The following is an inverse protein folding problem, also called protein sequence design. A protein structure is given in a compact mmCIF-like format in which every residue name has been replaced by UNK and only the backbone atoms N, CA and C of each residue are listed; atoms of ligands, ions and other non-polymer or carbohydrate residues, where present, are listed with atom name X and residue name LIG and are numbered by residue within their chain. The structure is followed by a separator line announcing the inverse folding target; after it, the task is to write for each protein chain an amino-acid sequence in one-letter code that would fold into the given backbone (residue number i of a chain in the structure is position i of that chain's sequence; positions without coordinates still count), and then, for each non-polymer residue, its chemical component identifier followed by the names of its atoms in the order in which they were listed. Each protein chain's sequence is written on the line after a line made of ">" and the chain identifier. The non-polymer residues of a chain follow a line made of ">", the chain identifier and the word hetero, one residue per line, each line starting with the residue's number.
data_IF_108591745600
#
_entry.id   IF_108591745600
#
_cell.length_a   1.000
_cell.length_b   1.000
_cell.length_c   1.000
_cell.angle_alpha   90.00
_cell.angle_beta   90.00
_cell.angle_gamma   90.00
#
_symmetry.space_group_name_H-M   'P 1'
#
loop_
_entity.id
_entity.type
_entity.pdbx_description
1 polymer ?
#
# COMPACT_ATOMS: atom_id res chain seq x y z
N UNK A 1 22.00 1.31 -15.98
CA UNK A 1 21.67 2.29 -15.51
C UNK A 1 20.72 3.05 -16.70
N UNK A 2 19.11 2.80 -16.40
CA UNK A 2 18.54 3.57 -17.14
C UNK A 2 18.43 4.92 -16.94
N UNK A 3 18.62 6.05 -17.86
CA UNK A 3 18.49 7.78 -17.44
C UNK A 3 17.82 8.43 -16.64
N UNK A 4 16.95 6.87 -16.15
CA UNK A 4 15.82 7.76 -15.23
C UNK A 4 15.89 8.06 -13.42
N UNK A 5 17.41 6.64 -13.20
CA UNK A 5 17.07 5.92 -11.88
C UNK A 5 17.44 4.94 -11.76
N UNK A 6 17.40 4.33 -10.39
CA UNK A 6 17.93 2.94 -10.22
C UNK A 6 16.45 1.99 -10.13
N UNK A 7 16.38 0.78 -11.11
CA UNK A 7 15.61 0.01 -11.15
C UNK A 7 15.11 -0.81 -9.90
N UNK A 8 14.25 -0.90 -9.51
CA UNK A 8 13.76 -1.66 -8.13
C UNK A 8 13.14 -2.97 -8.18
N UNK A 9 13.25 -3.78 -8.02
CA UNK A 9 12.15 -5.11 -7.31
C UNK A 9 12.38 -5.61 -5.90
N UNK A 10 10.81 -5.73 -5.65
CA UNK A 10 10.81 -6.22 -4.42
C UNK A 10 9.53 -7.23 -4.22
N UNK A 11 10.25 -8.58 -3.72
CA UNK A 11 8.87 -9.49 -3.70
C UNK A 11 8.94 -10.16 -2.19
N UNK A 12 7.60 -10.56 -1.62
CA UNK A 12 7.99 -11.00 -0.44
C UNK A 12 6.18 -11.49 0.12
N UNK A 13 6.72 -13.01 0.90
CA UNK A 13 5.43 -13.70 1.30
C UNK A 13 5.48 -14.03 3.15
N UNK A 14 4.70 -13.79 3.81
CA UNK A 14 4.49 -13.99 5.32
C UNK A 14 3.22 -13.63 6.35
N UNK A 15 3.70 -13.71 7.21
CA UNK A 15 2.33 -13.09 8.35
C UNK A 15 2.95 -11.90 9.03
N UNK A 16 2.57 -10.70 8.40
CA UNK A 16 3.12 -9.54 9.09
C UNK A 16 2.11 -8.54 10.16
N UNK A 17 0.78 -9.33 10.41
CA UNK A 17 0.30 -8.78 11.16
C UNK A 17 0.93 -8.45 12.37
N UNK A 18 1.28 -9.38 12.90
CA UNK A 18 2.28 -9.09 14.39
C UNK A 18 3.01 -7.95 14.40
N UNK A 19 3.44 -7.37 13.21
CA UNK A 19 4.32 -6.05 13.27
C UNK A 19 3.55 -5.09 12.38
N UNK A 20 2.31 -5.32 12.67
CA UNK A 20 1.85 -3.94 11.98
C UNK A 20 1.37 -3.03 12.91
N UNK A 21 0.93 -1.39 12.78
CA UNK A 21 0.33 -0.86 13.86
C UNK A 21 -1.37 -0.83 13.84
N UNK A 22 -1.75 -1.08 14.76
CA UNK A 22 -3.14 -1.44 15.76
C UNK A 22 -3.85 -1.10 14.47
N UNK A 23 -3.81 0.06 14.26
CA UNK A 23 -4.91 0.84 13.15
C UNK A 23 -5.02 0.30 11.97
N UNK A 24 -4.03 -0.14 11.44
CA UNK A 24 -4.01 -1.04 10.21
C UNK A 24 -3.87 -2.22 10.14
N UNK A 25 -3.53 -3.24 11.66
CA UNK A 25 -3.52 -4.64 11.67
C UNK A 25 -4.28 -5.55 11.03
N UNK A 26 -5.69 -5.13 11.42
CA UNK A 26 -6.87 -6.10 10.32
C UNK A 26 -6.21 -6.00 8.75
N UNK A 27 -5.73 -5.06 8.31
CA UNK A 27 -5.81 -5.58 6.67
C UNK A 27 -4.61 -6.01 6.44
N UNK A 28 -4.12 -6.71 7.13
CA UNK A 28 -2.98 -8.03 7.26
C UNK A 28 -3.06 -9.23 7.98
N UNK A 29 -4.05 -9.42 8.03
CA UNK A 29 -4.74 -10.61 9.04
C UNK A 29 -4.30 -12.13 7.51
N UNK A 30 -3.67 -12.94 8.43
CA UNK A 30 -3.34 -13.76 7.88
C UNK A 30 -1.83 -14.30 7.20
N UNK A 31 -2.36 -14.55 6.05
CA UNK A 31 -0.84 -14.63 4.89
C UNK A 31 -1.17 -13.15 4.00
N UNK A 32 0.16 -12.53 4.23
CA UNK A 32 -0.09 -11.44 2.73
C UNK A 32 1.30 -11.51 2.57
N UNK A 33 1.27 -11.41 0.73
CA UNK A 33 2.43 -11.48 -0.11
C UNK A 33 2.06 -9.92 -0.89
N UNK A 34 3.69 -9.41 -1.39
CA UNK A 34 3.59 -8.52 -2.11
C UNK A 34 4.56 -8.43 -3.23
N UNK A 35 4.45 -7.42 -3.85
CA UNK A 35 4.85 -7.66 -5.25
C UNK A 35 5.34 -5.89 -5.33
N UNK A 36 6.27 -5.96 -6.04
CA UNK A 36 6.87 -3.93 -6.09
C UNK A 36 7.70 -4.20 -7.51
N UNK A 37 7.54 -3.49 -8.15
CA UNK A 37 8.73 -2.99 -9.54
C UNK A 37 8.60 -1.24 -9.69
N UNK A 38 9.50 -1.04 -9.85
CA UNK A 38 9.53 0.37 -9.60
C UNK A 38 11.39 1.19 -10.42
N UNK A 39 11.07 2.42 -10.45
CA UNK A 39 12.59 3.35 -10.55
C UNK A 39 12.14 4.01 -9.62
N UNK A 40 13.55 3.85 -8.22
CA UNK A 40 13.95 5.20 -7.64
C UNK A 40 14.40 6.25 -8.50
N UNK A 41 13.91 7.29 -8.71
CA UNK A 41 14.32 8.41 -9.36
C UNK A 41 14.98 9.74 -8.79
N UNK A 42 16.29 10.15 -9.61
CA UNK A 42 16.86 11.00 -9.09
C UNK A 42 17.29 11.91 -7.99
N UNK A 43 15.61 12.59 -8.76
CA UNK A 43 14.70 13.49 -7.38
C UNK A 43 14.57 13.01 -6.03
N UNK A 44 15.13 11.54 -5.65
CA UNK A 44 14.28 11.31 -4.53
C UNK A 44 13.38 10.43 -4.16
N UNK A 45 12.10 10.78 -5.65
CA UNK A 45 11.19 9.88 -5.43
C UNK A 45 11.08 8.61 -5.74
N UNK A 46 9.90 8.17 -6.57
CA UNK A 46 9.43 7.06 -6.93
C UNK A 46 8.87 7.03 -8.14
N UNK A 47 8.95 6.11 -9.11
CA UNK A 47 7.93 5.83 -10.65
C UNK A 47 7.81 4.38 -10.08
N UNK A 48 6.26 3.93 -10.34
CA UNK A 48 5.86 2.66 -9.63
C UNK A 48 4.95 2.10 -10.93
N UNK A 49 5.48 0.83 -11.18
CA UNK A 49 4.91 0.44 -12.43
C UNK A 49 4.48 -0.56 -11.97
N UNK A 50 4.63 -1.33 -10.74
CA UNK A 50 3.32 -1.87 -10.16
C UNK A 50 3.45 -2.26 -8.82
N UNK A 51 3.11 -2.27 -7.70
CA UNK A 51 2.69 -2.18 -6.70
C UNK A 51 1.38 -3.78 -6.84
N UNK A 52 1.54 -4.36 -5.42
CA UNK A 52 0.37 -5.26 -5.16
C UNK A 52 0.63 -5.98 -3.88
N UNK A 53 -0.36 -5.79 -2.98
CA UNK A 53 -0.68 -6.49 -1.82
C UNK A 53 -1.72 -7.49 -1.84
N UNK A 54 -1.62 -8.31 -1.12
CA UNK A 54 -2.44 -9.28 -1.13
C UNK A 54 -2.64 -9.88 0.31
N UNK A 55 -3.77 -9.86 1.27
CA UNK A 55 -3.78 -10.45 2.43
C UNK A 55 -4.79 -11.65 2.35
N UNK A 56 -5.44 -12.13 3.20
CA UNK A 56 -6.41 -12.82 3.75
C UNK A 56 -7.62 -11.86 3.49
N UNK A 57 -7.32 -10.21 4.21
CA UNK A 57 -8.63 -9.39 4.26
C UNK A 57 -8.49 -8.75 3.07
N UNK A 58 -7.57 -8.54 2.22
CA UNK A 58 -7.46 -7.57 1.09
C UNK A 58 -6.57 -7.81 0.05
N UNK A 59 -6.97 -7.21 -1.07
CA UNK A 59 -5.88 -6.50 -2.05
C UNK A 59 -6.24 -5.45 -2.33
N UNK A 60 -4.40 -4.87 -2.26
CA UNK A 60 -4.08 -3.57 -2.96
C UNK A 60 -3.59 -3.57 -4.38
N UNK A 61 -3.30 -2.35 -4.77
CA UNK A 61 -2.30 -1.83 -5.92
C UNK A 61 -2.15 -0.66 -5.71
N UNK A 62 -1.17 -0.25 -6.84
CA UNK A 62 -0.66 1.07 -6.73
C UNK A 62 0.12 1.44 -7.86
N UNK A 63 -0.06 2.26 -8.92
CA UNK A 63 1.24 2.88 -10.11
C UNK A 63 0.76 4.44 -9.97
N UNK A 64 2.16 4.74 -10.57
CA UNK A 64 2.16 5.78 -10.81
C UNK A 64 3.45 6.80 -10.52
N UNK A 65 3.36 7.48 -10.11
CA UNK A 65 4.59 8.56 -9.67
C UNK A 65 5.00 9.08 -8.27
N UNK A 66 5.48 9.52 -7.01
CA UNK A 66 5.97 10.00 -6.17
C UNK A 66 7.06 11.22 -6.36
N UNK A 67 7.18 12.44 -6.41
CA UNK A 67 8.41 12.62 -6.93
C UNK A 67 8.11 14.36 -6.08
N UNK A 68 9.08 14.37 -5.14
CA UNK A 68 9.18 15.48 -3.90
C UNK A 68 10.01 16.84 -4.46
N UNK A 69 10.19 16.64 -6.01
CA UNK A 69 10.65 17.91 -6.16
C UNK A 69 9.63 18.56 -7.71
N UNK A 70 8.57 17.75 -8.31
CA UNK A 70 7.82 17.67 -9.35
C UNK A 70 6.30 17.49 -8.67
N UNK A 71 5.79 17.24 -10.14
CA UNK A 71 4.31 16.75 -9.86
C UNK A 71 4.32 15.52 -9.55
N UNK A 72 3.73 14.71 -8.43
CA UNK A 72 3.10 13.51 -8.26
C UNK A 72 1.63 13.34 -8.69
N UNK A 73 1.74 12.07 -9.26
CA UNK A 73 0.77 11.18 -10.01
C UNK A 73 0.33 9.81 -9.36
N UNK A 74 -0.12 9.75 -8.30
CA UNK A 74 -0.07 8.26 -7.61
C UNK A 74 -1.26 8.00 -7.50
N UNK A 75 -1.98 6.77 -8.17
CA UNK A 75 -3.07 5.65 -8.02
C UNK A 75 -3.07 4.61 -7.14
N UNK A 76 -3.16 4.70 -6.02
CA UNK A 76 -3.93 3.62 -5.11
C UNK A 76 -5.21 2.83 -5.06
N UNK A 77 -5.40 1.81 -5.04
CA UNK A 77 -6.99 1.00 -5.11
C UNK A 77 -6.18 -0.07 -3.54
N UNK A 78 -7.76 0.02 -2.93
CA UNK A 78 -7.69 -1.02 -1.82
C UNK A 78 -9.17 -1.68 -1.45
N UNK A 79 -9.35 -2.87 -1.90
CA UNK A 79 -10.24 -3.17 -2.41
C UNK A 79 -10.55 -4.90 -0.82
N UNK A 80 -11.71 -4.77 0.13
CA UNK A 80 -11.53 -6.07 0.74
C UNK A 80 -12.05 -7.60 0.04
N UNK A 81 -11.47 -8.43 0.59
CA UNK A 81 -11.87 -9.81 -0.51
C UNK A 81 -12.95 -10.46 -0.16
N UNK A 82 -13.33 -10.28 0.96
CA UNK A 82 -14.56 -10.78 1.68
C UNK A 82 -16.05 -10.14 2.46
N UNK A 83 -15.60 -9.68 3.43
CA UNK A 83 -16.59 -8.33 4.26
C UNK A 83 -15.80 -7.45 4.45
N UNK A 84 -16.42 -6.22 4.54
CA UNK A 84 -15.96 -4.88 4.64
C UNK A 84 -14.49 -4.82 5.64
N UNK A 85 -13.37 -4.16 5.61
CA UNK A 85 -12.59 -3.96 6.41
C UNK A 85 -12.56 -3.06 7.68
N UNK A 86 -12.67 -2.89 8.44
CA UNK A 86 -12.62 -1.96 9.93
C UNK A 86 -11.11 -1.43 9.64
N UNK A 87 -11.29 -0.40 10.00
CA UNK A 87 -10.87 0.56 10.22
C UNK A 87 -10.88 1.87 10.95
N UNK A 88 -9.64 1.97 11.83
CA UNK A 88 -9.62 2.82 13.16
C UNK A 88 -9.36 4.53 12.74
N UNK A 89 -10.30 5.32 12.40
CA UNK A 89 -9.69 6.60 12.26
C UNK A 89 -9.69 7.98 13.00
N UNK A 90 -10.37 7.28 14.47
CA UNK A 90 -9.91 8.10 15.35
C UNK A 90 -9.12 8.48 16.27
N UNK A 91 -8.69 9.32 17.08
CA UNK A 91 -7.37 9.15 17.93
C UNK A 91 -7.68 8.26 19.35
N UNK A 92 -6.51 8.27 19.95
CA UNK A 92 -7.22 7.00 21.08
C UNK A 92 -7.41 7.24 22.35
N UNK A 93 -7.80 8.10 22.53
CA UNK A 93 -9.40 8.44 23.22
C UNK A 93 -10.48 8.18 22.86
N UNK A 94 -10.81 8.75 21.43
CA UNK A 94 -12.01 8.56 20.95
C UNK A 94 -11.65 7.74 19.64
N UNK A 95 -12.10 6.30 19.19
CA UNK A 95 -12.06 5.45 18.74
C UNK A 95 -12.95 5.66 17.20
N UNK A 96 -13.16 5.56 16.23
CA UNK A 96 -13.99 5.45 14.98
C UNK A 96 -13.64 4.67 13.73
N UNK A 97 -14.52 3.59 14.26
CA UNK A 97 -14.09 2.20 13.01
C UNK A 97 -14.90 2.58 11.98
N UNK A 98 -14.72 2.75 10.94
CA UNK A 98 -14.81 2.67 9.42
C UNK A 98 -15.00 1.68 8.72
N UNK A 99 -15.81 0.85 8.29
CA UNK A 99 -16.05 -0.63 7.87
C UNK A 99 -16.03 0.03 5.92
N UNK A 100 -14.76 -0.40 5.73
CA UNK A 100 -14.07 -0.21 4.06
C UNK A 100 -14.57 -1.13 3.00
N UNK A 101 -15.36 -1.20 2.28
CA UNK A 101 -15.36 -2.44 1.37
C UNK A 101 -14.24 -1.96 0.06
N UNK A 102 -14.18 -0.69 -0.48
CA UNK A 102 -13.25 -0.27 -0.94
C UNK A 102 -12.89 1.36 -0.89
N UNK A 103 -11.87 1.20 -0.86
CA UNK A 103 -10.98 2.99 -1.47
C UNK A 103 -10.04 3.23 -2.15
N UNK A 104 -9.97 4.52 -2.75
CA UNK A 104 -8.92 4.71 -3.93
C UNK A 104 -8.33 5.91 -3.49
N UNK A 105 -7.44 6.46 -3.92
CA UNK A 105 -6.81 7.37 -3.36
C UNK A 105 -6.18 7.97 -4.98
N UNK A 106 -5.70 9.74 -5.58
CA UNK A 106 -4.90 10.13 -6.61
C UNK A 106 -4.88 11.42 -6.27
#
# INVERSE_FOLDING_TARGET
>A
LSDKGHDMEAKGDGEFERFMPEKVKSLFIGKTSFDLAGTAITSGGVDIERATIESDAVHGTATGNVDPKGASDLAVELSAKDKPVTVDVGNSAVPILVAVQKATAR
#
